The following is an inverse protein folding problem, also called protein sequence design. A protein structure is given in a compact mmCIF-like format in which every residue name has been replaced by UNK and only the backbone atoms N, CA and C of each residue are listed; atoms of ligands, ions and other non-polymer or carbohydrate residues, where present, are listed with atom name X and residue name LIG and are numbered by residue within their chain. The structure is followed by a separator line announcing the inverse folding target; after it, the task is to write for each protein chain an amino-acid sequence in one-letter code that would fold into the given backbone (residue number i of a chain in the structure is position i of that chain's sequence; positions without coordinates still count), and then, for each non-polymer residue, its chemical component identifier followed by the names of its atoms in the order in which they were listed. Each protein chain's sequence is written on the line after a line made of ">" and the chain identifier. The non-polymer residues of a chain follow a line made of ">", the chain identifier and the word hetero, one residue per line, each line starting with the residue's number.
data_IF_709445972403
#
_entry.id   IF_709445972403
#
_cell.length_a   1.000
_cell.length_b   1.000
_cell.length_c   1.000
_cell.angle_alpha   90.00
_cell.angle_beta   90.00
_cell.angle_gamma   90.00
#
_symmetry.space_group_name_H-M   'P 1'
#
loop_
_entity.id
_entity.type
_entity.pdbx_description
1 polymer ?
#
# COMPACT_ATOMS: atom_id res chain seq x y z
N UNK A 1 -21.75 2.82 -4.96
CA UNK A 1 -21.84 1.38 -4.48
C UNK A 1 -20.79 0.35 -5.07
N UNK A 2 -20.61 -0.04 -3.74
CA UNK A 2 -19.08 -1.11 -3.85
C UNK A 2 -19.04 -2.00 -5.06
N UNK A 3 -18.59 -1.95 -6.37
CA UNK A 3 -18.49 -3.31 -7.08
C UNK A 3 -18.09 -4.42 -6.39
N UNK A 4 -19.40 -5.27 -6.20
CA UNK A 4 -18.86 -6.24 -5.29
C UNK A 4 -18.09 -7.32 -6.55
N UNK A 5 -16.90 -8.17 -5.97
CA UNK A 5 -16.81 -9.12 -6.53
C UNK A 5 -17.76 -10.21 -7.24
N UNK A 6 -17.62 -10.72 -8.82
CA UNK A 6 -18.59 -12.01 -8.69
C UNK A 6 -18.13 -13.46 -8.07
N UNK A 7 -18.82 -14.18 -7.58
CA UNK A 7 -18.73 -15.15 -7.32
C UNK A 7 -17.59 -15.79 -8.26
N UNK A 8 -16.90 -16.79 -8.21
CA UNK A 8 -15.52 -17.45 -9.02
C UNK A 8 -15.64 -18.69 -8.06
N UNK A 9 -15.65 -20.11 -8.50
CA UNK A 9 -15.46 -21.26 -8.31
C UNK A 9 -13.96 -21.74 -7.88
N UNK A 10 -12.95 -21.00 -8.69
CA UNK A 10 -11.91 -21.01 -8.30
C UNK A 10 -11.31 -20.29 -7.22
N UNK A 11 -12.02 -19.01 -6.50
CA UNK A 11 -11.24 -18.08 -5.49
C UNK A 11 -11.97 -18.74 -4.40
N UNK A 12 -11.50 -18.36 -3.46
CA UNK A 12 -11.65 -18.67 -2.00
C UNK A 12 -11.93 -16.74 -1.38
N UNK A 13 -12.46 -16.37 -0.61
CA UNK A 13 -12.80 -14.99 -0.09
C UNK A 13 -12.12 -15.49 1.62
N UNK A 14 -10.97 -15.11 1.91
CA UNK A 14 -10.85 -15.06 3.17
C UNK A 14 -11.39 -14.21 3.94
N UNK A 15 -11.98 -14.27 4.72
CA UNK A 15 -12.43 -13.38 5.85
C UNK A 15 -11.15 -12.52 6.75
N UNK A 16 -11.60 -11.63 6.80
CA UNK A 16 -10.66 -10.50 7.88
C UNK A 16 -12.12 -9.54 8.38
N UNK A 17 -11.36 -9.40 9.31
CA UNK A 17 -12.34 -8.66 10.76
C UNK A 17 -12.09 -6.94 10.33
N UNK A 18 -12.85 -6.12 10.38
CA UNK A 18 -12.60 -4.31 10.48
C UNK A 18 -11.62 -4.17 11.50
N UNK A 19 -11.05 -3.26 10.62
CA UNK A 19 -10.27 -2.41 11.21
C UNK A 19 -9.13 -2.91 11.64
N UNK A 20 -8.53 -4.06 10.92
CA UNK A 20 -7.39 -5.14 11.31
C UNK A 20 -6.30 -5.26 10.10
N UNK A 21 -5.62 -3.79 9.52
CA UNK A 21 -4.42 -3.93 8.75
C UNK A 21 -2.96 -4.39 8.92
N UNK A 22 -2.98 -5.05 10.17
CA UNK A 22 -1.90 -5.62 10.40
C UNK A 22 -2.36 -7.13 9.93
N UNK A 23 -3.19 -7.92 9.99
CA UNK A 23 -3.77 -8.96 9.35
C UNK A 23 -3.82 -9.07 8.12
N UNK A 24 -3.57 -7.56 7.18
CA UNK A 24 -3.32 -8.05 5.53
C UNK A 24 -1.94 -7.55 5.13
N UNK A 25 -1.28 -8.20 4.47
CA UNK A 25 0.05 -8.10 4.17
C UNK A 25 0.21 -7.59 3.30
N UNK A 26 -0.74 -6.69 2.48
CA UNK A 26 -0.68 -5.43 1.07
C UNK A 26 0.03 -4.42 2.23
N UNK A 27 -1.01 -4.11 3.15
CA UNK A 27 -0.50 -2.45 4.14
C UNK A 27 0.77 -2.47 4.37
N UNK A 28 1.92 -3.75 4.74
CA UNK A 28 2.96 -3.47 4.93
C UNK A 28 3.62 -3.56 3.18
N UNK A 29 3.75 -3.87 2.58
CA UNK A 29 4.11 -3.49 0.95
C UNK A 29 3.52 -2.16 0.71
N UNK A 30 2.38 -1.75 0.96
CA UNK A 30 1.64 -0.37 0.76
C UNK A 30 2.87 0.80 1.46
N UNK A 31 3.26 0.65 2.03
CA UNK A 31 3.98 1.48 3.17
C UNK A 31 5.54 1.62 2.63
N UNK A 32 6.19 0.41 2.69
CA UNK A 32 7.23 0.18 0.94
C UNK A 32 7.01 1.00 0.27
N UNK A 33 6.29 1.01 -0.66
CA UNK A 33 5.74 1.77 -2.09
C UNK A 33 5.63 3.26 -1.76
N UNK A 34 4.89 3.14 -0.57
CA UNK A 34 4.96 4.91 -0.21
C UNK A 34 6.19 5.42 0.51
N UNK A 35 6.95 4.62 0.83
CA UNK A 35 8.32 5.84 1.32
C UNK A 35 8.77 5.48 0.25
N UNK A 36 9.09 4.60 -0.92
CA UNK A 36 10.14 4.88 -2.22
C UNK A 36 9.56 6.21 -2.73
N UNK A 37 8.15 6.18 -3.21
CA UNK A 37 7.47 7.19 -3.64
C UNK A 37 7.56 8.59 -3.56
N UNK A 38 7.42 8.72 -1.81
CA UNK A 38 7.35 9.87 -1.10
C UNK A 38 8.96 10.44 -1.42
N UNK A 39 10.69 9.68 -1.62
CA UNK A 39 11.34 9.74 -2.08
C UNK A 39 11.41 10.01 -3.67
N UNK A 40 11.30 9.55 -4.10
CA UNK A 40 10.76 10.22 -5.59
C UNK A 40 10.25 11.38 -5.87
N UNK A 41 9.63 11.80 -4.89
CA UNK A 41 8.88 13.12 -5.28
C UNK A 41 9.78 14.11 -3.95
N UNK A 42 10.25 13.75 -2.96
CA UNK A 42 10.96 15.14 -2.91
C UNK A 42 12.10 14.99 -3.51
N UNK A 43 12.35 14.20 -4.66
CA UNK A 43 13.52 15.24 -5.61
C UNK A 43 13.03 15.22 -6.86
N UNK A 44 12.14 15.33 -7.11
CA UNK A 44 11.14 16.17 -8.08
C UNK A 44 10.07 17.24 -7.57
N UNK A 45 10.83 17.75 -6.38
CA UNK A 45 9.56 18.87 -5.40
C UNK A 45 9.45 19.95 -6.81
N UNK A 46 10.37 20.43 -7.44
CA UNK A 46 10.51 21.34 -8.13
C UNK A 46 9.46 21.66 -9.33
N UNK A 47 9.03 19.99 -9.99
CA UNK A 47 8.03 20.07 -10.79
C UNK A 47 6.87 19.61 -10.18
N UNK A 48 6.72 19.43 -8.82
CA UNK A 48 5.74 18.93 -7.90
C UNK A 48 4.64 20.88 -7.21
N UNK A 49 5.91 21.86 -7.24
CA UNK A 49 5.69 22.77 -6.56
C UNK A 49 5.49 24.12 -8.24
N UNK A 50 6.21 23.75 -9.26
CA UNK A 50 5.90 24.82 -10.69
C UNK A 50 4.82 25.37 -10.45
N UNK A 51 4.86 26.32 -10.73
CA UNK A 51 3.48 27.55 -11.38
C UNK A 51 2.61 26.99 -12.41
N UNK A 52 1.34 26.89 -11.89
CA UNK A 52 0.66 26.03 -13.37
C UNK A 52 -0.73 26.75 -13.11
N UNK A 53 -1.68 26.95 -14.36
CA UNK A 53 -2.62 27.35 -14.17
C UNK A 53 -3.81 26.67 -13.62
N UNK A 54 -4.57 27.60 -12.49
CA UNK A 54 -5.46 27.32 -11.78
C UNK A 54 -6.45 25.71 -12.52
N UNK A 55 -6.75 24.98 -12.03
CA UNK A 55 -7.54 23.59 -12.81
C UNK A 55 -6.32 22.60 -13.27
N UNK A 56 -5.30 23.31 -13.86
CA UNK A 56 -3.62 22.07 -14.29
C UNK A 56 -3.42 21.54 -12.61
N UNK A 57 -3.29 21.90 -12.06
CA UNK A 57 -2.74 21.44 -10.81
C UNK A 57 -2.92 20.32 -10.27
N UNK A 58 -3.84 19.35 -10.04
CA UNK A 58 -4.72 18.66 -9.59
C UNK A 58 -3.92 17.44 -10.78
N UNK A 59 -4.59 18.00 -12.08
CA UNK A 59 -3.88 16.84 -12.97
C UNK A 59 -2.24 16.67 -13.13
N UNK A 60 -1.90 17.74 -13.32
CA UNK A 60 0.10 17.91 -13.32
C UNK A 60 0.56 16.93 -12.27
N UNK A 61 0.35 17.03 -11.07
CA UNK A 61 0.55 16.35 -9.94
C UNK A 61 0.03 14.72 -9.84
N UNK A 62 -0.55 14.89 -10.60
CA UNK A 62 -1.34 12.78 -10.63
C UNK A 62 -0.67 12.67 -11.40
N UNK A 63 0.10 12.99 -12.79
CA UNK A 63 1.09 12.53 -13.49
C UNK A 63 3.01 12.39 -13.26
N UNK A 64 3.03 13.27 -12.50
CA UNK A 64 4.49 13.23 -11.31
C UNK A 64 3.83 11.72 -9.97
N UNK A 65 2.86 11.89 -10.02
CA UNK A 65 2.50 10.64 -8.93
C UNK A 65 2.44 9.14 -9.27
N UNK A 66 1.83 9.10 -10.37
CA UNK A 66 1.98 8.02 -11.70
C UNK A 66 3.07 7.38 -11.67
N UNK A 67 3.93 8.64 -12.60
CA UNK A 67 5.47 8.15 -12.73
C UNK A 67 6.34 7.56 -11.84
N UNK A 68 6.03 8.58 -10.62
CA UNK A 68 6.71 8.05 -9.04
C UNK A 68 6.13 6.32 -8.92
N UNK A 69 5.10 6.34 -9.42
CA UNK A 69 4.40 4.81 -8.77
C UNK A 69 5.12 3.85 -9.69
N UNK A 70 4.98 3.68 -10.85
CA UNK A 70 5.77 3.15 -12.00
C UNK A 70 7.26 3.45 -11.43
N UNK A 71 7.97 4.02 -11.47
CA UNK A 71 9.06 4.09 -11.45
C UNK A 71 9.85 3.57 -9.66
N UNK A 72 8.67 3.27 -8.70
CA UNK A 72 8.93 2.85 -7.19
C UNK A 72 8.14 1.35 -7.32
N UNK A 73 7.60 0.86 -8.18
CA UNK A 73 6.37 -0.69 -7.90
C UNK A 73 7.93 -1.88 -7.97
N UNK A 74 8.85 -1.57 -8.35
CA UNK A 74 10.13 -2.47 -8.41
C UNK A 74 10.33 -2.51 -6.62
N UNK A 75 10.26 -1.91 -5.86
CA UNK A 75 10.15 -2.31 -4.43
C UNK A 75 9.77 -3.25 -4.61
N UNK A 76 8.34 -4.14 -4.69
CA UNK A 76 7.17 -5.06 -4.21
C UNK A 76 8.32 -6.10 -4.71
N UNK A 77 9.24 -6.88 -4.67
CA UNK A 77 9.86 -7.65 -4.94
C UNK A 77 9.38 -9.57 -4.50
N UNK A 78 9.51 -10.25 -4.26
CA UNK A 78 9.38 -11.39 -4.02
C UNK A 78 10.01 -11.83 -2.25
N UNK A 79 10.94 -11.08 -2.17
CA UNK A 79 10.84 -11.21 -0.67
C UNK A 79 10.39 -10.28 0.55
N UNK A 80 10.15 -9.34 -0.07
CA UNK A 80 9.38 -8.33 0.47
C UNK A 80 7.66 -9.23 0.69
N UNK A 81 7.41 -9.13 0.02
CA UNK A 81 5.78 -10.00 -0.29
C UNK A 81 5.86 -11.19 1.04
N UNK A 82 6.60 -12.19 0.53
CA UNK A 82 7.22 -12.91 1.50
C UNK A 82 7.24 -13.01 3.11
N UNK A 83 7.69 -11.58 3.17
CA UNK A 83 8.33 -11.38 4.91
C UNK A 83 7.30 -10.43 5.35
N UNK A 84 6.17 -9.41 4.44
CA UNK A 84 4.89 -9.35 5.03
C UNK A 84 3.79 -10.17 5.13
N UNK A 85 3.40 -11.18 4.17
CA UNK A 85 3.11 -12.63 4.83
C UNK A 85 3.13 -13.59 5.80
N UNK A 86 4.80 -13.88 6.08
CA UNK A 86 4.73 -14.14 7.58
C UNK A 86 4.80 -13.19 9.02
N UNK A 87 4.88 -11.61 8.51
CA UNK A 87 4.44 -10.84 9.58
C UNK A 87 2.90 -10.95 10.00
N UNK A 88 2.10 -10.70 9.02
CA UNK A 88 0.57 -11.35 8.72
C UNK A 88 0.46 -12.47 9.59
N UNK A 89 0.99 -13.75 9.23
CA UNK A 89 0.48 -14.46 10.64
C UNK A 89 0.68 -14.45 11.60
N UNK A 90 2.06 -14.26 11.72
CA UNK A 90 2.24 -13.77 13.63
C UNK A 90 1.48 -12.91 14.16
N UNK A 91 0.93 -11.68 13.33
CA UNK A 91 -0.15 -10.78 14.03
C UNK A 91 -1.74 -12.06 14.45
N UNK A 92 -1.88 -12.62 13.11
CA UNK A 92 -2.93 -13.32 13.07
C UNK A 92 -2.93 -14.41 13.93
N UNK A 93 -1.77 -15.22 14.27
CA UNK A 93 -1.57 -15.62 15.70
C UNK A 93 -1.61 -15.36 16.74
N UNK A 94 -0.93 -14.30 17.17
CA UNK A 94 -1.45 -13.33 18.04
C UNK A 94 -2.43 -12.68 18.25
N UNK A 95 -3.33 -12.45 17.52
CA UNK A 95 -4.73 -11.96 17.80
C UNK A 95 -5.57 -13.29 17.97
N UNK A 96 -5.52 -14.33 17.54
CA UNK A 96 -5.91 -15.64 18.25
C UNK A 96 -5.88 -16.29 19.55
N UNK A 97 -4.59 -16.10 19.53
CA UNK A 97 -4.37 -16.22 21.29
C UNK A 97 -4.83 -14.61 22.38
N UNK A 98 -5.69 -14.09 21.71
CA UNK A 98 -5.51 -12.23 22.39
C UNK A 98 -4.72 -11.63 22.99
N UNK A 99 -3.36 -11.86 22.45
CA UNK A 99 -2.20 -10.85 23.29
C UNK A 99 -2.21 -9.51 22.37
N UNK A 100 -1.64 -8.76 23.11
CA UNK A 100 -1.50 -7.45 22.61
C UNK A 100 -0.40 -7.04 21.12
N UNK A 101 -1.40 -6.49 19.98
CA UNK A 101 -0.59 -6.82 18.93
C UNK A 101 -0.16 -5.04 19.10
N UNK A 102 1.47 -5.29 18.79
CA UNK A 102 1.63 -3.29 18.85
C UNK A 102 1.94 -2.87 17.71
N UNK A 103 1.60 -2.38 17.42
CA UNK A 103 2.04 -1.14 15.97
C UNK A 103 3.84 -0.72 15.99
N UNK A 104 4.53 -1.13 15.24
CA UNK A 104 5.94 -0.82 14.65
C UNK A 104 5.48 0.22 14.23
N UNK A 105 5.73 1.61 14.48
CA UNK A 105 5.59 2.75 13.71
C UNK A 105 6.99 3.41 12.88
#
# INVERSE_FOLDING_TARGET
>A
MEERVTPRDDLVLLRLAPYSPMCNPIEGCFSVLKAKIKTYLSLAREDLVAVRRRGEIAAARMLILERAAERSIGCIYLRLVNKMALHCQHVVAAAERMEDIQYDT
#
